data_IF_279867888852
#
_entry.id   IF_279867888852
#
_cell.length_a   1.000
_cell.length_b   1.000
_cell.length_c   1.000
_cell.angle_alpha   90.00
_cell.angle_beta   90.00
_cell.angle_gamma   90.00
#
_symmetry.space_group_name_H-M   'P 1'
#
loop_
_entity.id
_entity.type
_entity.pdbx_description
1 polymer ?
#
# COMPACT_ATOMS: atom_id res chain seq x y z
N UNK A 1 -0.69 -7.46 -15.32
CA UNK A 1 -0.69 -6.62 -15.65
C UNK A 1 -0.86 -5.50 -15.74
N UNK A 2 -1.70 -5.05 -14.88
CA UNK A 2 -2.12 -3.78 -14.52
C UNK A 2 -1.70 -3.45 -12.90
N UNK A 3 -0.93 -2.66 -12.88
CA UNK A 3 -0.14 -1.86 -11.80
C UNK A 3 -1.35 -0.83 -11.43
N UNK A 4 -2.06 -0.63 -12.33
CA UNK A 4 -3.59 0.31 -12.41
C UNK A 4 -4.30 0.37 -10.99
N UNK A 5 -4.31 -0.84 -10.27
CA UNK A 5 -4.85 -0.89 -9.48
C UNK A 5 -4.03 -0.52 -8.30
N UNK A 6 -2.90 -0.69 -8.18
CA UNK A 6 -2.15 -0.93 -7.45
C UNK A 6 -1.83 0.99 -6.80
N UNK A 7 -2.15 1.37 -7.95
CA UNK A 7 -2.00 3.28 -7.87
C UNK A 7 -3.31 4.13 -7.04
N UNK A 8 -4.08 2.99 -8.13
CA UNK A 8 -5.53 3.30 -7.86
C UNK A 8 -5.97 3.51 -6.43
N UNK A 9 -5.72 2.24 -5.79
CA UNK A 9 -5.78 2.25 -4.26
C UNK A 9 -5.22 3.17 -3.47
N UNK A 10 -4.16 3.41 -4.14
CA UNK A 10 -2.84 4.33 -2.91
C UNK A 10 -3.29 5.70 -3.54
N UNK A 11 -4.15 6.15 -4.44
CA UNK A 11 -4.84 7.80 -4.27
C UNK A 11 -5.93 7.73 -4.24
N UNK A 12 -6.81 6.56 -3.70
CA UNK A 12 -7.79 6.84 -3.04
C UNK A 12 -7.40 6.64 -1.37
N UNK A 13 -6.00 5.67 -0.83
CA UNK A 13 -5.67 6.21 0.12
C UNK A 13 -5.21 7.21 0.94
N UNK A 14 -5.03 8.29 -0.47
CA UNK A 14 -4.31 9.42 0.02
C UNK A 14 -5.41 10.44 0.12
N UNK A 15 -6.34 10.00 -0.60
CA UNK A 15 -7.67 11.02 -0.46
C UNK A 15 -8.68 11.45 0.44
N UNK A 16 -8.52 9.57 0.85
CA UNK A 16 -9.64 9.29 1.82
C UNK A 16 -8.94 9.23 3.73
N UNK A 17 -7.60 9.07 3.10
CA UNK A 17 -7.00 8.93 4.73
C UNK A 17 -7.33 7.28 5.37
N UNK A 18 -7.68 6.63 4.70
CA UNK A 18 -8.06 5.23 4.63
C UNK A 18 -7.21 4.48 5.05
N UNK A 19 -6.43 4.01 6.32
CA UNK A 19 -5.90 2.49 5.71
C UNK A 19 -6.52 1.50 5.26
N UNK A 20 -7.46 1.57 5.09
CA UNK A 20 -8.07 -0.02 4.24
C UNK A 20 -7.71 0.02 2.75
N UNK A 21 -7.37 1.13 1.85
CA UNK A 21 -7.27 1.48 0.52
C UNK A 21 -5.63 0.83 0.51
N UNK A 22 -4.88 1.65 1.41
CA UNK A 22 -3.41 1.33 1.56
C UNK A 22 -2.90 -0.56 1.24
N UNK A 23 -4.08 -0.99 2.07
CA UNK A 23 -3.58 -2.61 2.09
C UNK A 23 -3.73 -2.94 1.19
N UNK A 24 -4.76 -2.92 0.31
CA UNK A 24 -5.29 -3.15 -1.17
C UNK A 24 -4.15 -2.53 -2.00
N UNK A 25 -3.72 -1.49 -1.76
CA UNK A 25 -2.70 -1.17 -3.07
C UNK A 25 -1.50 -1.69 -2.44
N UNK A 26 -1.01 -2.26 -1.43
CA UNK A 26 0.00 -3.22 -1.19
C UNK A 26 -0.29 -4.81 -1.35
N UNK A 27 -1.32 -5.26 -1.73
CA UNK A 27 -1.67 -6.28 -2.58
C UNK A 27 -1.78 -6.49 -4.04
N UNK A 28 -2.17 -5.29 -4.54
CA UNK A 28 -2.00 -5.22 -5.92
C UNK A 28 -1.00 -5.13 -6.74
N UNK A 29 0.17 -4.30 -5.64
CA UNK A 29 1.62 -4.19 -5.87
C UNK A 29 1.51 -5.84 -6.18
N UNK A 30 1.95 -6.19 -4.95
CA UNK A 30 2.39 -7.71 -5.28
C UNK A 30 1.93 -8.26 -6.14
N UNK A 31 0.67 -8.56 -6.06
CA UNK A 31 0.31 -9.52 -7.10
C UNK A 31 0.42 -9.08 -8.46
N UNK A 32 0.90 -7.74 -8.90
CA UNK A 32 1.35 -7.44 -10.01
C UNK A 32 2.90 -7.66 -10.15
N UNK A 33 3.76 -7.82 -9.16
CA UNK A 33 5.21 -7.92 -9.15
C UNK A 33 5.63 -6.84 -9.05
N UNK A 34 5.16 -5.57 -8.65
CA UNK A 34 5.77 -4.36 -8.55
C UNK A 34 6.16 -4.35 -7.09
N UNK A 35 6.98 -5.11 -6.48
CA UNK A 35 7.42 -4.65 -5.40
C UNK A 35 7.81 -3.39 -4.92
N UNK A 36 8.73 -2.70 -5.77
CA UNK A 36 9.33 -1.39 -5.64
C UNK A 36 8.27 -0.71 -5.04
N UNK A 37 7.34 -0.48 -6.06
CA UNK A 37 6.23 0.10 -5.52
C UNK A 37 5.17 0.31 -4.10
N UNK A 38 5.29 -1.45 -3.81
CA UNK A 38 5.22 -1.60 -2.50
C UNK A 38 5.10 -0.35 -1.16
N UNK A 39 6.05 -0.11 -1.62
CA UNK A 39 6.80 1.08 -0.77
C UNK A 39 6.10 2.52 -0.27
N UNK A 40 5.55 2.60 -1.44
CA UNK A 40 4.70 4.12 -1.35
C UNK A 40 3.33 3.97 -0.44
N UNK A 41 2.30 2.80 -0.29
CA UNK A 41 1.55 2.92 0.68
C UNK A 41 2.52 2.52 2.18
N UNK A 42 3.18 1.79 1.78
CA UNK A 42 3.97 1.43 3.40
C UNK A 42 4.25 2.92 3.75
N UNK A 43 4.81 3.83 3.39
CA UNK A 43 4.83 4.66 3.91
C UNK A 43 3.79 5.88 4.65
N UNK A 44 2.92 5.76 3.31
CA UNK A 44 1.86 6.36 4.27
C UNK A 44 0.96 5.37 5.31
N UNK A 45 1.35 4.55 5.53
CA UNK A 45 0.70 3.38 6.56
C UNK A 45 1.74 4.11 7.91
N UNK A 46 2.75 4.23 7.81
CA UNK A 46 3.56 4.56 8.86
C UNK A 46 3.36 5.80 9.20
N UNK A 47 3.27 6.94 8.50
CA UNK A 47 2.38 8.06 8.58
C UNK A 47 1.58 8.18 9.15
N UNK A 48 0.76 6.79 9.44
CA UNK A 48 -0.60 7.37 9.71
C UNK A 48 -0.56 6.36 11.28
N UNK A 49 0.30 6.35 11.93
CA UNK A 49 0.97 5.33 13.42
C UNK A 49 0.92 3.76 12.73
N UNK A 50 0.54 3.14 11.74
CA UNK A 50 0.69 2.20 11.55
C UNK A 50 1.57 1.33 12.95
N UNK A 51 1.53 0.06 13.34
CA UNK A 51 2.47 -0.34 14.31
C UNK A 51 3.85 -0.74 13.27
N UNK A 52 4.56 -1.12 13.39
CA UNK A 52 5.83 -1.61 12.66
C UNK A 52 5.72 -2.94 12.62
N UNK A 53 5.53 -3.91 13.22
CA UNK A 53 4.96 -5.32 12.86
C UNK A 53 4.35 -5.45 11.98
N UNK A 54 3.16 -4.74 11.86
CA UNK A 54 2.15 -4.85 10.70
C UNK A 54 3.15 -4.68 9.36
N UNK A 55 3.34 -3.44 9.62
CA UNK A 55 4.25 -2.91 8.37
C UNK A 55 5.74 -3.78 7.75
N UNK A 56 6.29 -4.67 8.77
CA UNK A 56 7.39 -5.55 8.47
C UNK A 56 6.59 -6.67 7.64
N UNK A 57 5.33 -7.00 8.25
CA UNK A 57 4.36 -8.22 7.60
C UNK A 57 4.56 -7.97 5.99
N UNK A 58 3.90 -6.46 5.93
CA UNK A 58 3.35 -6.00 4.48
C UNK A 58 4.35 -5.92 3.78
N UNK A 59 5.56 -5.83 4.06
CA UNK A 59 6.75 -5.68 3.04
C UNK A 59 7.61 -7.07 2.96
N UNK A 60 7.13 -8.13 3.40
CA UNK A 60 7.47 -9.33 2.94
C UNK A 60 7.01 -9.72 1.51
#
# INVERSE_FOLDING_TARGET
IDNDYGIHFYLKGLAYQDKRYFYESIKHFKLSGDLFSVRLPLDQLREMGEDEQILDLLAL
#
